data_IF_846185510308
#
_entry.id   IF_846185510308
#
_cell.length_a   1.000
_cell.length_b   1.000
_cell.length_c   1.000
_cell.angle_alpha   90.00
_cell.angle_beta   90.00
_cell.angle_gamma   90.00
#
_symmetry.space_group_name_H-M   'P 1'
#
loop_
_entity.id
_entity.type
_entity.pdbx_description
1 polymer ?
#
# COMPACT_ATOMS: atom_id res chain seq x y z
N UNK A 1 19.79 16.48 -18.78
CA UNK A 1 18.45 16.96 -18.03
C UNK A 1 17.93 16.08 -16.92
N UNK A 2 18.25 16.42 -15.71
CA UNK A 2 17.95 15.97 -14.36
C UNK A 2 16.06 15.97 -14.48
N UNK A 3 15.62 14.67 -14.62
CA UNK A 3 14.31 14.40 -14.22
C UNK A 3 13.84 14.44 -12.79
N UNK A 4 12.91 15.20 -12.63
CA UNK A 4 12.80 15.76 -10.98
C UNK A 4 11.66 14.64 -10.94
N UNK A 5 11.47 13.52 -9.95
CA UNK A 5 10.53 13.00 -9.52
C UNK A 5 9.59 13.22 -9.06
N UNK A 6 8.38 13.23 -9.54
CA UNK A 6 7.53 14.13 -8.18
C UNK A 6 7.34 13.55 -6.97
N UNK A 7 7.42 13.80 -5.71
CA UNK A 7 6.99 13.75 -4.80
C UNK A 7 5.53 13.31 -4.39
N UNK A 8 4.90 12.08 -4.18
CA UNK A 8 3.88 11.55 -3.69
C UNK A 8 3.87 11.78 -2.20
N UNK A 9 3.69 12.77 -1.69
CA UNK A 9 3.68 13.11 -0.23
C UNK A 9 2.42 12.40 0.76
N UNK A 10 2.87 11.43 0.91
CA UNK A 10 1.66 10.39 1.94
C UNK A 10 0.43 11.57 2.20
N UNK A 11 -0.79 11.68 2.33
CA UNK A 11 -1.59 12.71 3.50
C UNK A 11 -1.38 12.48 4.65
N UNK A 12 -1.66 13.84 5.26
CA UNK A 12 -1.87 13.62 6.84
C UNK A 12 -3.03 13.24 7.58
N UNK A 13 -3.17 12.47 8.25
CA UNK A 13 -4.04 12.04 8.59
C UNK A 13 -5.63 13.14 9.30
N UNK A 14 -6.20 13.14 8.45
CA UNK A 14 -7.14 14.70 8.83
C UNK A 14 -7.82 14.82 10.11
N UNK A 15 -8.02 15.96 10.18
CA UNK A 15 -8.68 16.77 11.58
C UNK A 15 -9.88 16.27 12.05
N UNK A 16 -10.80 16.01 11.08
CA UNK A 16 -12.04 15.51 10.72
C UNK A 16 -12.34 14.27 11.65
N UNK A 17 -11.31 13.26 11.40
CA UNK A 17 -11.60 11.90 12.48
C UNK A 17 -11.17 11.89 13.89
N UNK A 18 -10.25 12.83 14.22
CA UNK A 18 -10.60 13.40 16.07
C UNK A 18 -12.04 13.69 16.23
N UNK A 19 -13.00 14.02 15.83
CA UNK A 19 -13.73 14.70 16.11
C UNK A 19 -14.93 13.07 16.52
N UNK A 20 -14.91 12.00 15.40
CA UNK A 20 -15.83 11.04 15.95
C UNK A 20 -15.51 10.21 17.13
N UNK A 21 -14.32 10.24 17.84
CA UNK A 21 -13.76 9.18 18.94
C UNK A 21 -13.82 9.81 19.96
N UNK A 22 -14.84 10.99 20.19
CA UNK A 22 -15.14 11.88 21.31
C UNK A 22 -16.26 11.25 22.15
N UNK A 23 -17.19 10.80 21.29
CA UNK A 23 -18.37 10.19 21.72
C UNK A 23 -18.79 8.48 22.05
N UNK A 24 -17.70 8.07 22.62
CA UNK A 24 -18.16 6.39 23.15
C UNK A 24 -17.78 6.26 24.70
N UNK A 25 -18.91 6.66 25.21
CA UNK A 25 -18.58 6.18 26.19
C UNK A 25 -18.16 5.21 26.82
N UNK A 26 -16.62 4.66 27.71
CA UNK A 26 -16.24 3.83 28.38
C UNK A 26 -17.18 2.81 29.22
N UNK A 27 -17.31 1.47 28.73
CA UNK A 27 -17.42 0.67 29.78
C UNK A 27 -16.08 -0.12 30.20
N UNK A 28 -15.58 0.29 31.62
CA UNK A 28 -14.82 -0.28 31.88
C UNK A 28 -14.78 -1.98 32.16
N UNK A 29 -14.52 -2.68 31.72
CA UNK A 29 -14.63 -4.26 31.95
C UNK A 29 -12.93 -4.44 32.17
N UNK A 30 -12.25 -4.23 33.61
CA UNK A 30 -11.07 -4.45 33.83
C UNK A 30 -10.72 -6.29 33.56
N UNK A 31 -10.67 -7.10 32.31
CA UNK A 31 -10.32 -8.29 32.74
C UNK A 31 -9.10 -8.47 32.92
N UNK A 32 -8.00 -8.85 33.91
CA UNK A 32 -7.13 -9.13 34.38
C UNK A 32 -6.80 -10.74 33.34
N UNK A 33 -6.67 -10.89 32.32
CA UNK A 33 -5.46 -11.61 31.67
C UNK A 33 -4.54 -11.83 32.08
N UNK A 34 -3.81 -11.92 33.36
CA UNK A 34 -2.12 -12.47 32.96
C UNK A 34 -2.26 -13.43 32.43
N UNK A 35 -1.48 -13.79 31.03
CA UNK A 35 -0.74 -14.83 31.19
C UNK A 35 0.82 -14.62 31.15
N UNK A 36 1.00 -15.47 31.83
CA UNK A 36 2.76 -15.71 32.19
C UNK A 36 3.54 -16.15 30.82
N UNK A 37 3.58 -15.42 30.16
CA UNK A 37 5.05 -15.07 28.93
C UNK A 37 6.18 -15.00 29.52
N UNK A 38 7.17 -15.76 29.47
CA UNK A 38 8.09 -15.84 30.45
C UNK A 38 8.66 -14.63 30.21
N UNK A 39 8.97 -13.82 31.40
CA UNK A 39 9.76 -12.44 30.46
C UNK A 39 11.36 -13.01 30.84
N UNK A 40 11.77 -13.25 29.03
CA UNK A 40 13.27 -12.53 28.84
C UNK A 40 13.01 -10.70 29.04
N UNK A 41 13.67 -10.69 30.38
CA UNK A 41 14.32 -8.81 30.76
C UNK A 41 14.99 -8.78 30.16
N UNK A 42 14.66 -8.24 28.59
CA UNK A 42 15.58 -7.10 27.55
C UNK A 42 15.21 -5.62 27.87
N UNK A 43 16.26 -5.26 28.58
CA UNK A 43 16.57 -3.92 28.50
C UNK A 43 17.26 -3.07 27.66
N UNK A 44 16.14 -2.95 26.57
CA UNK A 44 16.60 -2.64 25.40
C UNK A 44 15.59 -1.11 24.89
N UNK A 45 16.35 -0.72 24.20
CA UNK A 45 15.52 0.63 23.44
C UNK A 45 15.52 -0.15 21.94
N UNK A 46 14.55 0.56 20.88
CA UNK A 46 14.27 0.35 19.93
C UNK A 46 14.61 2.00 18.82
N UNK A 47 14.77 1.84 18.18
CA UNK A 47 15.17 2.96 17.15
C UNK A 47 14.16 2.89 15.63
N UNK A 48 12.99 3.19 15.46
CA UNK A 48 11.88 3.10 14.55
C UNK A 48 12.24 4.13 13.30
N UNK A 49 12.34 3.76 12.10
CA UNK A 49 12.02 4.84 11.06
C UNK A 49 11.15 4.24 10.26
N UNK A 50 10.04 5.88 10.18
CA UNK A 50 8.91 5.62 9.50
C UNK A 50 8.39 6.82 8.68
N UNK A 51 7.21 6.36 8.24
CA UNK A 51 6.43 7.22 7.96
C UNK A 51 5.82 8.44 9.31
N UNK A 52 5.46 9.49 9.11
CA UNK A 52 4.97 9.78 10.60
C UNK A 52 3.38 9.89 10.26
N UNK A 53 3.08 9.28 11.23
CA UNK A 53 1.56 9.19 12.46
C UNK A 53 1.28 7.33 11.41
N UNK A 54 2.00 6.52 11.22
CA UNK A 54 2.12 5.08 10.87
C UNK A 54 1.71 4.40 11.36
N UNK A 55 1.77 4.13 12.91
CA UNK A 55 1.94 3.52 13.76
C UNK A 55 0.44 2.92 15.08
N UNK A 56 -0.51 3.85 14.88
CA UNK A 56 -1.46 4.45 15.54
C UNK A 56 -1.02 5.29 16.90
N UNK A 57 -2.46 5.61 17.74
CA UNK A 57 -1.88 6.60 18.46
C UNK A 57 -1.04 6.27 19.87
N UNK A 58 -1.34 5.17 20.23
CA UNK A 58 -0.84 4.03 21.28
C UNK A 58 0.29 3.03 21.11
N UNK A 59 -0.16 2.54 20.11
CA UNK A 59 0.79 1.00 19.88
C UNK A 59 2.17 0.98 20.42
N UNK A 60 3.06 1.96 20.29
CA UNK A 60 4.62 2.42 20.83
C UNK A 60 4.44 2.27 22.05
N UNK A 61 3.66 3.26 22.71
CA UNK A 61 3.86 3.00 23.97
C UNK A 61 3.30 1.98 24.66
N UNK A 62 2.32 0.91 23.97
CA UNK A 62 1.50 -0.56 24.61
C UNK A 62 2.59 -1.30 24.33
N UNK A 63 3.30 -1.34 23.57
CA UNK A 63 4.25 -2.13 23.24
C UNK A 63 5.43 -2.05 24.41
N UNK A 64 5.91 -0.35 24.49
CA UNK A 64 6.70 -0.32 25.53
C UNK A 64 6.40 -0.83 27.07
N UNK A 65 5.18 -0.50 27.39
CA UNK A 65 4.21 -1.45 28.55
C UNK A 65 4.11 -2.30 28.41
N UNK A 66 4.28 -3.56 27.43
CA UNK A 66 3.62 -4.84 27.91
C UNK A 66 5.27 -5.76 27.76
N UNK A 67 6.65 -5.18 26.76
CA UNK A 67 7.56 -5.76 26.64
C UNK A 67 8.70 -4.97 27.24
N UNK A 68 8.81 -3.77 27.87
CA UNK A 68 9.65 -3.15 28.27
C UNK A 68 10.74 -2.53 27.83
N UNK A 69 10.55 -2.52 26.45
CA UNK A 69 11.71 -2.32 25.28
C UNK A 69 10.87 -0.87 24.95
N UNK A 70 11.38 1.10 25.49
CA UNK A 70 11.03 1.56 24.73
C UNK A 70 11.62 1.51 23.11
N UNK A 71 10.65 2.54 22.56
CA UNK A 71 10.62 2.80 21.08
C UNK A 71 10.69 4.20 20.60
N UNK A 72 11.66 4.92 20.54
CA UNK A 72 11.92 5.81 19.85
C UNK A 72 11.51 6.09 17.99
N UNK A 73 11.01 7.03 17.58
CA UNK A 73 10.63 6.91 16.03
C UNK A 73 11.39 8.18 15.70
N UNK A 74 11.93 8.30 14.31
CA UNK A 74 12.09 8.88 13.60
C UNK A 74 11.68 8.97 12.24
N UNK A 75 10.93 10.07 11.11
CA UNK A 75 10.21 10.35 10.45
C UNK A 75 10.89 10.30 9.27
N UNK A 76 10.86 10.08 7.86
CA UNK A 76 10.85 10.21 6.63
C UNK A 76 9.86 10.59 5.51
N UNK A 77 9.87 11.30 5.13
CA UNK A 77 9.54 12.38 4.00
C UNK A 77 9.11 11.94 2.71
N UNK A 78 10.21 10.72 2.44
CA UNK A 78 10.01 10.18 1.15
C UNK A 78 10.87 8.75 1.14
N UNK A 79 10.48 7.37 0.47
CA UNK A 79 11.30 6.25 -0.03
C UNK A 79 12.73 6.40 -0.15
N UNK A 80 12.90 7.64 -1.22
CA UNK A 80 14.43 8.25 -1.58
C UNK A 80 15.31 8.21 -0.51
N UNK A 81 14.47 9.27 0.79
CA UNK A 81 15.51 9.54 1.68
C UNK A 81 16.13 8.51 2.57
N UNK A 82 14.32 7.41 2.99
CA UNK A 82 14.82 6.52 4.19
C UNK A 82 15.95 5.61 3.07
N UNK A 83 16.08 5.01 1.54
CA UNK A 83 16.55 4.12 1.47
C UNK A 83 18.09 4.87 1.12
N UNK A 84 18.35 6.57 1.22
CA UNK A 84 19.59 6.92 1.50
C UNK A 84 20.50 6.67 2.97
N UNK A 85 19.37 7.29 3.50
CA UNK A 85 19.91 7.24 5.30
C UNK A 85 20.08 6.16 5.48
N UNK A 86 19.38 4.96 4.99
CA UNK A 86 19.24 2.94 5.23
C UNK A 86 20.69 2.36 4.86
N UNK A 87 21.09 3.59 3.63
CA UNK A 87 22.59 3.02 3.05
C UNK A 87 23.81 3.71 3.32
N UNK A 88 23.54 4.65 4.50
CA UNK A 88 24.80 5.42 5.10
C UNK A 88 25.08 4.26 5.81
N UNK A 89 26.43 4.61 6.21
CA UNK A 89 26.99 3.60 7.35
C UNK A 89 26.71 4.31 8.99
N UNK A 90 26.02 5.36 9.50
CA UNK A 90 26.44 6.18 10.42
C UNK A 90 24.92 6.30 11.07
N UNK A 91 23.50 5.62 10.41
CA UNK A 91 22.35 5.25 10.56
C UNK A 91 22.12 4.24 12.45
N UNK A 92 21.31 4.58 12.69
CA UNK A 92 21.31 3.45 14.19
C UNK A 92 19.80 2.92 14.17
N UNK A 93 19.03 2.34 13.22
CA UNK A 93 17.57 2.21 13.12
C UNK A 93 17.88 0.70 13.77
N UNK A 94 16.70 0.24 14.12
CA UNK A 94 16.30 -0.53 14.49
C UNK A 94 15.41 -1.56 13.50
N UNK A 95 14.99 -0.92 13.38
CA UNK A 95 13.01 -1.49 12.69
C UNK A 95 12.97 0.19 11.75
N UNK A 96 12.57 -0.73 10.55
CA UNK A 96 11.84 0.53 9.20
C UNK A 96 10.50 -0.21 8.72
N UNK A 97 9.80 0.91 8.80
CA UNK A 97 8.50 0.55 7.39
C UNK A 97 9.02 0.70 6.38
N UNK A 98 9.09 0.03 4.92
CA UNK A 98 9.37 0.47 3.84
C UNK A 98 8.24 -0.31 2.61
N UNK A 99 7.79 0.87 2.09
CA UNK A 99 7.47 0.06 0.62
C UNK A 99 8.08 -0.59 -0.31
N UNK A 100 7.34 -1.37 -0.53
CA UNK A 100 7.91 -3.16 -1.34
C UNK A 100 8.51 -3.03 -2.37
N UNK A 101 8.96 -2.30 -3.15
CA UNK A 101 9.31 -1.61 -4.34
C UNK A 101 11.28 -1.54 -3.99
N UNK A 102 11.21 -0.65 -2.28
CA UNK A 102 12.03 -0.29 -1.73
C UNK A 102 12.62 -1.25 -0.91
N UNK A 103 11.98 -2.43 -0.23
CA UNK A 103 12.30 -3.67 0.35
C UNK A 103 12.89 -4.65 -0.79
N UNK A 104 12.68 -4.45 -1.96
CA UNK A 104 12.99 -5.32 -3.14
C UNK A 104 14.66 -4.52 -3.55
N UNK A 105 14.37 -2.82 -3.82
CA UNK A 105 15.63 -2.77 -4.02
C UNK A 105 16.60 -3.19 -2.11
N UNK A 106 16.45 -2.68 -1.58
CA UNK A 106 17.30 -2.85 0.17
C UNK A 106 17.68 -4.76 0.13
N UNK A 107 16.97 -5.46 -0.44
CA UNK A 107 17.05 -6.92 -0.67
C UNK A 107 18.44 -7.13 -1.54
N UNK A 108 18.48 -6.12 -2.90
CA UNK A 108 19.13 -6.64 -4.10
C UNK A 108 20.64 -5.68 -3.26
N UNK A 109 20.78 -4.55 -2.65
CA UNK A 109 21.70 -3.93 -1.81
C UNK A 109 22.16 -4.66 -0.91
N UNK A 110 21.52 -5.77 -0.36
CA UNK A 110 22.17 -6.19 0.97
C UNK A 110 21.77 -5.47 2.07
N UNK A 111 21.15 -4.76 2.32
CA UNK A 111 20.92 -3.53 3.60
C UNK A 111 20.18 -3.98 4.66
N UNK A 112 19.04 -5.43 4.72
CA UNK A 112 18.48 -5.78 5.42
C UNK A 112 19.00 -7.67 6.14
N UNK A 113 18.58 -7.46 7.46
CA UNK A 113 18.57 -8.67 7.92
C UNK A 113 17.81 -9.63 7.90
N UNK A 114 17.61 -11.39 7.32
CA UNK A 114 17.00 -11.58 7.42
C UNK A 114 15.88 -12.17 8.42
N UNK A 115 14.95 -12.34 8.39
CA UNK A 115 14.04 -12.12 9.90
C UNK A 115 14.27 -13.72 10.53
N UNK A 116 13.91 -13.79 11.40
CA UNK A 116 13.60 -15.19 12.25
C UNK A 116 12.08 -15.37 12.62
N UNK A 117 11.67 -16.06 12.17
CA UNK A 117 10.09 -16.35 11.67
C UNK A 117 9.30 -17.10 13.14
N UNK A 118 10.39 -17.92 13.65
CA UNK A 118 10.52 -18.27 15.38
C UNK A 118 9.88 -17.05 16.40
N UNK A 119 10.53 -16.32 16.05
CA UNK A 119 10.46 -14.93 16.97
C UNK A 119 9.22 -14.12 16.93
N UNK A 120 8.81 -14.61 15.56
CA UNK A 120 7.28 -13.87 15.29
C UNK A 120 6.09 -14.90 14.58
N UNK A 121 5.78 -15.74 15.67
CA UNK A 121 5.03 -17.17 15.84
C UNK A 121 3.16 -15.64 15.29
N UNK A 122 2.93 -14.40 15.61
CA UNK A 122 1.97 -13.67 14.78
C UNK A 122 1.72 -13.66 13.16
N UNK A 123 3.12 -14.63 13.12
CA UNK A 123 2.47 -14.37 11.01
C UNK A 123 1.79 -15.66 10.85
N UNK A 124 1.36 -16.05 11.49
CA UNK A 124 -0.18 -17.54 11.59
C UNK A 124 -0.84 -16.46 11.29
N UNK A 125 -1.47 -15.26 11.92
CA UNK A 125 -2.61 -14.02 11.61
C UNK A 125 -2.54 -13.70 10.55
N UNK A 126 -1.64 -13.99 9.52
CA UNK A 126 -1.67 -13.32 8.30
C UNK A 126 -2.86 -13.88 7.22
N UNK A 127 -3.24 -13.48 6.23
CA UNK A 127 -4.30 -13.92 4.97
C UNK A 127 -3.27 -14.72 4.13
N UNK A 128 -3.16 -15.72 3.50
CA UNK A 128 -2.61 -16.77 3.18
C UNK A 128 -1.81 -16.06 2.24
N UNK A 129 -2.46 -15.13 1.00
CA UNK A 129 -1.74 -14.26 -0.14
C UNK A 129 -0.89 -13.16 0.87
N UNK A 130 -0.87 -13.10 1.85
CA UNK A 130 0.82 -12.15 2.21
C UNK A 130 1.48 -12.96 2.91
N UNK A 131 1.29 -13.95 3.16
CA UNK A 131 2.20 -15.10 3.40
C UNK A 131 3.79 -15.38 2.93
N UNK A 132 3.93 -15.10 1.13
CA UNK A 132 4.74 -14.48 0.24
C UNK A 132 4.52 -13.55 -0.77
N UNK A 133 5.33 -13.37 -1.43
CA UNK A 133 5.12 -11.98 -1.74
C UNK A 133 6.51 -12.24 -3.49
N UNK A 134 6.24 -12.21 -4.43
CA UNK A 134 7.14 -11.73 -5.32
C UNK A 134 8.71 -11.45 -5.24
N UNK A 135 8.33 -10.22 -4.54
CA UNK A 135 9.55 -9.01 -4.36
C UNK A 135 10.30 -9.42 -3.33
N UNK A 136 10.19 -10.81 -1.79
CA UNK A 136 10.51 -11.14 -0.92
C UNK A 136 10.04 -12.47 -0.91
N UNK A 137 10.66 -13.55 -1.59
CA UNK A 137 9.70 -14.77 -1.25
C UNK A 137 10.49 -15.51 0.02
N UNK A 138 8.88 -15.98 0.75
CA UNK A 138 9.09 -16.30 1.88
C UNK A 138 9.04 -15.60 2.71
N UNK A 139 8.76 -14.71 2.90
CA UNK A 139 9.16 -13.52 3.37
C UNK A 139 10.13 -13.69 4.23
N UNK A 140 11.47 -13.35 3.95
CA UNK A 140 12.83 -13.61 4.24
C UNK A 140 13.23 -12.28 5.23
N UNK A 141 13.11 -11.16 4.61
CA UNK A 141 13.55 -9.61 4.67
C UNK A 141 12.09 -9.00 5.42
N UNK A 142 11.22 -9.05 5.33
CA UNK A 142 10.03 -8.21 5.41
C UNK A 142 8.87 -8.97 5.62
N UNK A 143 8.22 -7.88 6.63
CA UNK A 143 6.89 -8.70 7.24
C UNK A 143 5.61 -7.23 6.79
N UNK A 144 4.56 -7.95 6.64
CA UNK A 144 3.92 -6.70 5.79
C UNK A 144 3.35 -6.45 6.75
N UNK A 145 2.94 -4.71 6.66
CA UNK A 145 1.89 -4.21 7.86
C UNK A 145 0.55 -3.69 7.37
N UNK A 146 0.82 -3.20 6.24
CA UNK A 146 -0.45 -2.43 5.58
C UNK A 146 -0.38 -2.62 4.25
N UNK A 147 -1.57 -2.57 3.43
CA UNK A 147 -1.68 -2.73 2.19
C UNK A 147 -2.71 -1.86 1.52
N UNK A 148 -2.70 -1.32 0.17
CA UNK A 148 -4.16 -1.04 -0.09
C UNK A 148 -4.05 -1.03 -1.98
N UNK A 149 -4.98 -0.61 -2.77
CA UNK A 149 -4.82 -0.96 -4.35
C UNK A 149 -4.73 0.28 -4.85
N UNK A 150 -4.52 0.12 -6.07
CA UNK A 150 -5.01 1.00 -7.20
C UNK A 150 -6.23 1.00 -7.87
N UNK A 151 -7.39 1.76 -8.40
CA UNK A 151 -8.94 0.97 -8.81
C UNK A 151 -8.87 2.42 -9.61
N UNK A 152 -10.42 2.34 -10.21
CA UNK A 152 -11.54 2.88 -10.67
C UNK A 152 -11.74 3.83 -9.83
N UNK A 153 -11.42 5.28 -9.59
CA UNK A 153 -12.15 6.27 -9.17
C UNK A 153 -13.25 7.17 -10.43
N UNK A 154 -14.60 6.96 -9.48
CA UNK A 154 -15.54 7.40 -10.74
C UNK A 154 -16.30 9.05 -9.70
N UNK A 155 -16.97 9.56 -10.77
CA UNK A 155 -18.56 10.19 -10.27
C UNK A 155 -19.29 9.33 -10.58
N UNK A 156 -20.22 8.87 -9.01
CA UNK A 156 -21.43 8.41 -9.00
C UNK A 156 -22.82 8.67 -10.01
N UNK A 157 -22.76 9.85 -9.96
CA UNK A 157 -23.49 10.84 -10.88
C UNK A 157 -23.64 10.54 -12.33
N UNK A 158 -22.39 10.51 -12.94
CA UNK A 158 -21.94 10.28 -14.03
C UNK A 158 -22.04 8.92 -14.41
N UNK A 159 -22.31 7.60 -13.83
CA UNK A 159 -22.50 6.29 -14.36
C UNK A 159 -23.72 5.83 -14.47
N UNK A 160 -24.08 4.95 -15.10
CA UNK A 160 -25.35 4.27 -14.87
C UNK A 160 -25.16 2.60 -13.65
N UNK A 161 -24.10 2.77 -13.60
CA UNK A 161 -23.38 0.98 -12.89
C UNK A 161 -22.05 1.35 -12.02
N UNK A 162 -21.80 0.90 -11.10
CA UNK A 162 -20.28 0.78 -10.70
C UNK A 162 -19.60 -0.16 -11.68
N UNK A 163 -18.30 0.70 -12.20
CA UNK A 163 -17.02 0.17 -12.90
C UNK A 163 -16.67 -1.25 -12.08
N UNK A 164 -16.72 -2.53 -13.16
CA UNK A 164 -16.27 -3.97 -12.56
C UNK A 164 -14.88 -4.14 -13.54
N UNK A 165 -15.06 -3.51 -14.47
CA UNK A 165 -13.96 -3.42 -15.46
C UNK A 165 -13.14 -2.10 -15.66
N UNK A 166 -11.46 -2.30 -16.12
CA UNK A 166 -10.63 -1.73 -16.68
C UNK A 166 -10.62 -1.19 -17.86
N UNK A 167 -12.12 -2.39 -18.47
CA UNK A 167 -12.41 -2.01 -19.96
C UNK A 167 -13.05 -0.60 -20.44
N UNK A 168 -13.51 -0.19 -19.48
CA UNK A 168 -14.72 1.39 -19.24
C UNK A 168 -13.90 2.43 -19.43
N UNK A 169 -12.44 2.49 -18.85
CA UNK A 169 -11.01 3.25 -19.19
C UNK A 169 -10.36 2.95 -20.41
N UNK A 170 -10.05 1.63 -20.76
CA UNK A 170 -9.22 1.29 -21.58
C UNK A 170 -9.51 0.48 -23.31
N UNK A 171 -11.26 0.62 -23.14
CA UNK A 171 -11.85 -0.08 -24.54
C UNK A 171 -13.20 0.14 -24.76
N UNK A 172 -13.28 1.79 -24.14
CA UNK A 172 -15.12 2.11 -23.93
C UNK A 172 -14.66 3.49 -24.97
N UNK A 173 -15.41 4.31 -25.48
CA UNK A 173 -15.31 5.88 -26.32
C UNK A 173 -16.64 6.12 -25.44
N UNK A 174 -17.86 5.54 -24.54
CA UNK A 174 -19.02 6.56 -23.68
C UNK A 174 -18.44 7.33 -22.78
N UNK A 175 -17.06 7.65 -22.33
CA UNK A 175 -16.72 8.64 -21.02
C UNK A 175 -15.93 9.24 -22.37
N UNK A 176 -15.44 9.32 -23.92
CA UNK A 176 -14.54 10.25 -24.31
C UNK A 176 -14.62 11.85 -24.06
N UNK A 177 -13.47 11.99 -23.73
CA UNK A 177 -12.95 12.82 -23.19
C UNK A 177 -12.95 13.43 -21.75
N UNK A 178 -13.15 12.35 -20.75
CA UNK A 178 -13.82 12.26 -19.70
C UNK A 178 -13.36 11.28 -18.94
N UNK A 179 -11.57 10.97 -19.57
CA UNK A 179 -10.96 9.85 -18.64
C UNK A 179 -9.54 10.73 -18.58
N UNK A 180 -9.17 10.40 -17.41
CA UNK A 180 -7.95 10.55 -16.92
C UNK A 180 -7.06 8.97 -16.70
N UNK A 181 -5.64 9.14 -17.06
CA UNK A 181 -5.09 7.86 -16.86
C UNK A 181 -3.74 7.87 -16.57
N UNK A 182 -2.82 7.18 -15.77
CA UNK A 182 -1.73 7.47 -15.32
C UNK A 182 -0.52 7.35 -16.53
N UNK A 183 -0.10 8.45 -17.32
CA UNK A 183 0.55 7.93 -18.18
C UNK A 183 1.60 6.56 -18.44
N UNK A 184 2.75 6.28 -18.14
CA UNK A 184 3.58 5.26 -18.51
C UNK A 184 2.79 3.95 -17.44
N UNK A 185 2.41 4.24 -16.43
CA UNK A 185 1.53 3.19 -15.63
C UNK A 185 -0.08 2.73 -16.62
N UNK A 186 -0.30 3.49 -17.15
CA UNK A 186 -1.37 2.86 -17.96
C UNK A 186 -1.05 1.33 -18.41
N UNK A 187 0.19 1.19 -19.23
CA UNK A 187 0.55 -0.13 -19.94
C UNK A 187 0.43 -1.21 -19.18
N UNK A 188 0.72 -1.24 -17.87
CA UNK A 188 0.10 -2.49 -16.99
C UNK A 188 -1.14 -2.67 -16.79
N UNK A 189 -1.94 -1.54 -16.54
CA UNK A 189 -3.64 -1.72 -16.90
C UNK A 189 -3.94 -2.42 -17.68
N UNK A 190 -3.48 -1.91 -19.28
CA UNK A 190 -3.92 -2.61 -19.87
C UNK A 190 -3.74 -3.91 -20.03
N UNK A 191 -2.62 -4.34 -19.55
CA UNK A 191 -1.75 -5.70 -19.52
C UNK A 191 -3.03 -6.35 -18.50
N UNK A 192 -3.50 -6.11 -17.78
CA UNK A 192 -4.08 -6.57 -16.80
C UNK A 192 -5.47 -6.64 -17.06
N UNK A 193 -6.21 -5.92 -17.99
CA UNK A 193 -7.42 -5.95 -18.88
C UNK A 193 -6.91 -7.14 -19.98
N UNK A 194 -6.11 -7.01 -20.09
CA UNK A 194 -6.03 -8.44 -21.36
C UNK A 194 -5.52 -9.63 -20.54
N UNK A 195 -5.70 -9.71 -19.01
CA UNK A 195 -5.45 -11.06 -18.78
C UNK A 195 -3.54 -11.62 -18.98
N UNK A 196 -3.00 -10.34 -18.67
CA UNK A 196 -1.37 -10.78 -18.64
C UNK A 196 -1.45 -10.27 -17.22
N UNK A 197 0.26 -10.20 -16.66
CA UNK A 197 0.82 -9.95 -15.69
C UNK A 197 1.24 -8.40 -15.67
N UNK A 198 0.88 -7.43 -14.70
CA UNK A 198 0.97 -6.12 -14.63
C UNK A 198 2.56 -5.76 -14.95
N UNK A 199 3.19 -6.75 -14.43
CA UNK A 199 4.76 -6.79 -15.12
C UNK A 199 5.08 -7.55 -15.93
N UNK A 200 4.91 -8.32 -17.05
CA UNK A 200 4.70 -8.50 -18.01
C UNK A 200 5.95 -7.82 -18.95
N UNK A 201 7.04 -8.15 -19.21
CA UNK A 201 7.60 -8.20 -20.30
C UNK A 201 7.96 -8.77 -21.88
N UNK A 202 6.71 -9.80 -21.85
CA UNK A 202 6.18 -9.90 -23.04
C UNK A 202 6.54 -9.02 -24.66
N UNK A 203 7.54 -9.19 -25.67
CA UNK A 203 6.65 -8.53 -26.46
C UNK A 203 5.33 -8.53 -27.37
N UNK A 204 5.09 -9.64 -27.53
CA UNK A 204 3.59 -9.97 -27.87
C UNK A 204 2.82 -9.08 -26.55
N UNK A 205 2.65 -9.64 -25.63
CA UNK A 205 1.78 -9.23 -24.77
C UNK A 205 1.77 -7.26 -24.77
N UNK A 206 3.06 -6.39 -24.97
CA UNK A 206 3.37 -5.04 -24.19
C UNK A 206 3.02 -4.55 -25.52
N UNK A 207 3.11 -5.05 -27.23
CA UNK A 207 2.39 -5.10 -28.10
C UNK A 207 0.74 -4.66 -28.31
N UNK A 208 0.24 -5.75 -28.00
CA UNK A 208 -1.27 -5.81 -27.72
C UNK A 208 -1.89 -5.04 -26.60
N UNK A 209 -1.04 -4.21 -26.06
CA UNK A 209 -1.64 -3.36 -24.72
C UNK A 209 -1.37 -2.23 -25.42
N UNK A 210 -0.09 -2.01 -25.79
CA UNK A 210 0.33 -0.80 -26.67
C UNK A 210 -0.60 0.02 -28.20
N UNK A 211 -1.28 -1.50 -28.53
CA UNK A 211 -2.24 -1.00 -29.38
C UNK A 211 -3.30 -0.82 -28.90
N UNK A 212 -3.88 -1.19 -27.88
CA UNK A 212 -5.29 -1.05 -27.34
C UNK A 212 -5.11 0.50 -26.99
N UNK A 213 -4.14 0.75 -26.28
CA UNK A 213 -4.16 2.14 -25.80
C UNK A 213 -4.21 3.53 -26.70
N UNK A 214 -3.40 3.04 -28.28
CA UNK A 214 -3.14 3.79 -29.15
C UNK A 214 -4.90 4.15 -29.69
N UNK A 215 -5.82 2.85 -29.73
CA UNK A 215 -6.92 2.82 -29.74
C UNK A 215 -7.90 4.03 -29.23
N UNK A 216 -7.32 4.04 -27.75
CA UNK A 216 -8.18 4.25 -26.64
C UNK A 216 -7.53 5.93 -26.38
N UNK A 217 -6.86 5.98 -27.11
CA UNK A 217 -5.80 7.51 -26.59
C UNK A 217 -6.78 9.09 -26.92
N UNK A 218 -7.59 8.88 -28.33
CA UNK A 218 -8.65 9.39 -28.73
C UNK A 218 -9.79 10.25 -28.01
N UNK A 219 -9.91 9.44 -26.68
CA UNK A 219 -10.95 9.17 -25.54
C UNK A 219 -10.71 9.42 -24.65
N UNK A 220 -8.95 9.51 -24.13
CA UNK A 220 -8.77 9.98 -23.07
C UNK A 220 -8.15 11.60 -22.62
N UNK A 221 -8.93 12.16 -21.67
CA UNK A 221 -8.73 13.69 -21.56
C UNK A 221 -7.16 13.89 -21.39
N UNK A 222 -6.77 13.13 -20.56
CA UNK A 222 -5.71 13.32 -20.00
C UNK A 222 -4.58 11.98 -19.47
N UNK A 223 -3.22 11.96 -19.61
CA UNK A 223 -2.53 10.83 -19.29
C UNK A 223 -1.98 12.08 -18.13
N UNK A 224 -1.76 11.86 -16.85
CA UNK A 224 -1.28 12.50 -15.91
C UNK A 224 -1.09 11.86 -15.33
N UNK A 225 -0.16 11.81 -13.59
CA UNK A 225 -0.46 11.49 -12.55
C UNK A 225 -1.20 11.50 -11.20
N UNK A 226 -1.11 11.84 -9.86
CA UNK A 226 -1.66 11.94 -9.04
C UNK A 226 -2.68 13.04 -9.31
N UNK A 227 -2.52 14.23 -9.97
CA UNK A 227 -3.35 15.30 -10.94
C UNK A 227 -5.10 14.67 -11.49
N UNK A 228 -4.73 13.41 -11.50
CA UNK A 228 -5.72 12.88 -12.44
C UNK A 228 -6.62 12.70 -11.07
N UNK A 229 -6.65 12.73 -9.96
CA UNK A 229 -7.63 12.59 -8.99
C UNK A 229 -8.40 14.19 -8.63
N UNK A 230 -7.33 15.14 -8.81
CA UNK A 230 -7.75 16.46 -8.78
C UNK A 230 -8.87 17.14 -10.05
N UNK A 231 -8.98 16.35 -11.03
CA UNK A 231 -9.35 16.22 -12.45
C UNK A 231 -10.80 15.70 -12.08
N UNK A 232 -10.72 14.83 -11.43
CA UNK A 232 -11.67 14.01 -10.70
C UNK A 232 -11.96 14.43 -9.64
N UNK A 233 -12.17 15.34 -8.85
CA UNK A 233 -12.57 15.97 -7.99
C UNK A 233 -12.91 17.73 -8.71
N UNK A 234 -12.37 18.11 -9.40
CA UNK A 234 -13.43 19.26 -9.78
C UNK A 234 -14.18 19.42 -11.04
N UNK A 235 -14.50 17.80 -11.27
CA UNK A 235 -15.52 17.29 -12.30
C UNK A 235 -15.12 17.59 -13.85
N UNK A 236 -13.69 17.91 -14.11
CA UNK A 236 -12.94 18.02 -15.31
C UNK A 236 -13.32 16.25 -15.98
N UNK A 237 -13.30 15.67 -15.10
CA UNK A 237 -13.16 13.91 -15.91
C UNK A 237 -14.44 13.24 -15.05
N UNK A 238 -15.02 12.13 -15.47
CA UNK A 238 -15.90 11.19 -14.50
C UNK A 238 -14.89 9.82 -14.16
N UNK A 239 -13.66 9.68 -15.04
CA UNK A 239 -13.32 8.22 -14.59
C UNK A 239 -11.87 8.93 -14.48
N UNK A 240 -11.33 8.28 -13.60
CA UNK A 240 -9.77 8.42 -13.23
C UNK A 240 -9.03 7.09 -12.36
N UNK A 241 -8.02 7.24 -12.56
CA UNK A 241 -7.02 5.88 -11.57
C UNK A 241 -6.49 6.77 -10.85
N UNK A 242 -6.61 5.97 -8.92
CA UNK A 242 -6.03 6.61 -7.96
C UNK A 242 -5.70 5.61 -6.86
N UNK A 243 -5.46 5.73 -6.01
CA UNK A 243 -5.20 5.11 -4.67
C UNK A 243 -6.15 5.06 -3.92
N UNK A 244 -6.38 4.12 -3.70
CA UNK A 244 -7.42 3.76 -2.38
C UNK A 244 -7.55 5.00 -1.21
N UNK A 245 -6.26 4.94 -0.72
CA UNK A 245 -6.33 5.96 0.56
C UNK A 245 -6.32 7.73 -0.03
N UNK A 246 -6.06 7.86 -1.77
CA UNK A 246 -6.22 8.80 -1.68
C UNK A 246 -8.03 9.38 -1.90
N UNK A 247 -8.30 8.63 -2.74
CA UNK A 247 -9.79 8.59 -3.18
C UNK A 247 -10.47 8.48 -1.83
N UNK A 248 -10.54 7.35 -1.06
CA UNK A 248 -11.51 7.19 0.18
C UNK A 248 -11.17 8.74 1.04
N UNK A 249 -9.97 9.86 1.12
CA UNK A 249 -10.19 11.05 1.80
C UNK A 249 -11.39 12.15 0.51
N UNK A 250 -11.14 11.71 -0.61
CA UNK A 250 -11.89 12.50 -1.15
C UNK A 250 -13.68 12.09 -1.35
N UNK A 251 -13.90 10.54 -0.90
CA UNK A 251 -14.73 10.31 -0.94
C UNK A 251 -16.10 10.71 0.66
N UNK A 252 -14.91 11.23 1.55
CA UNK A 252 -15.44 11.80 3.14
C UNK A 252 -15.28 13.44 2.61
N UNK A 253 -15.39 13.91 1.53
CA UNK A 253 -15.69 14.94 1.30
C UNK A 253 -17.07 15.38 -0.13
N UNK A 254 -16.99 14.40 -0.77
CA UNK A 254 -18.00 14.40 -1.66
C UNK A 254 -18.55 12.89 -2.00
N UNK A 255 -19.60 12.94 -1.59
CA UNK A 255 -20.36 11.34 -1.54
C UNK A 255 -20.66 10.58 -3.33
N UNK A 256 -20.65 11.97 -4.21
CA UNK A 256 -20.25 11.54 -5.69
C UNK A 256 -19.26 10.73 -5.76
N UNK A 257 -18.46 10.66 -5.24
CA UNK A 257 -16.69 10.24 -5.37
C UNK A 257 -17.31 8.89 -5.44
N UNK A 258 -16.51 7.80 -5.90
CA UNK A 258 -16.79 6.66 -5.57
C UNK A 258 -15.64 5.72 -6.08
N UNK A 259 -14.94 4.35 -5.41
CA UNK A 259 -13.83 3.94 -6.00
C UNK A 259 -14.14 2.02 -6.19
N UNK A 260 -13.49 1.72 -7.04
CA UNK A 260 -13.67 0.27 -7.60
C UNK A 260 -12.49 -0.38 -7.99
N UNK A 261 -11.74 -1.72 -7.44
CA UNK A 261 -10.88 -2.12 -8.09
C UNK A 261 -11.60 -3.18 -9.07
N UNK A 262 -11.29 -3.61 -10.33
CA UNK A 262 -11.91 -4.45 -11.36
C UNK A 262 -11.24 -5.56 -11.42
N UNK A 263 -12.66 -6.55 -11.58
CA UNK A 263 -12.48 -7.93 -11.52
C UNK A 263 -11.24 -8.50 -12.30
N UNK A 264 -10.13 -7.87 -12.72
CA UNK A 264 -9.23 -8.15 -13.59
C UNK A 264 -8.15 -8.02 -12.40
N UNK A 265 -8.31 -7.02 -10.99
CA UNK A 265 -7.12 -6.79 -10.37
C UNK A 265 -6.52 -5.61 -10.89
N UNK A 266 -5.39 -5.16 -10.17
CA UNK A 266 -4.74 -3.79 -10.13
C UNK A 266 -3.44 -3.56 -9.42
N UNK A 267 -2.89 -2.54 -9.36
CA UNK A 267 -1.65 -2.45 -8.51
C UNK A 267 -2.04 -2.65 -7.08
N UNK A 268 -1.40 -3.74 -6.50
CA UNK A 268 -1.03 -3.93 -4.66
C UNK A 268 0.15 -2.76 -4.20
N UNK A 269 -0.14 -1.96 -3.38
CA UNK A 269 0.96 -1.71 -2.82
C UNK A 269 0.89 -2.71 -1.25
N UNK A 270 2.17 -2.41 -0.83
CA UNK A 270 1.89 -2.97 0.52
C UNK A 270 3.59 -2.33 1.34
N UNK A 271 3.03 -2.13 2.78
CA UNK A 271 4.11 -1.13 3.41
C UNK A 271 4.38 -2.51 4.39
N UNK A 272 5.80 -2.63 4.57
CA UNK A 272 6.48 -4.22 5.45
C UNK A 272 7.50 -3.53 6.45
N UNK A 273 7.41 -4.04 7.68
CA UNK A 273 8.62 -3.76 8.12
C UNK A 273 9.75 -4.49 8.13
N UNK A 274 10.90 -4.27 7.85
CA UNK A 274 12.14 -4.51 7.91
C UNK A 274 12.87 -4.31 8.60
N UNK A 275 14.28 -5.13 9.19
CA UNK A 275 15.19 -4.99 9.77
C UNK A 275 16.57 -4.52 9.31
N UNK A 276 16.96 -2.97 9.63
CA UNK A 276 17.95 -3.29 8.76
C UNK A 276 19.55 -4.25 9.58
N UNK A 277 20.43 -4.38 8.23
CA UNK A 277 21.57 -4.96 8.32
C UNK A 277 22.24 -4.81 10.09
N UNK A 278 22.24 -3.32 10.30
CA UNK A 278 23.02 -2.72 11.45
C UNK A 278 22.44 -2.33 12.30
N UNK A 279 20.98 -3.28 12.74
CA UNK A 279 20.43 -3.26 13.69
C UNK A 279 20.90 -3.73 15.22
N UNK A 280 21.12 -2.93 16.03
CA UNK A 280 21.45 -3.15 17.23
C UNK A 280 20.75 -4.03 18.31
N UNK A 281 19.30 -4.13 17.78
CA UNK A 281 18.52 -4.90 18.49
C UNK A 281 17.58 -5.67 17.78
N UNK A 282 18.10 -6.58 17.22
CA UNK A 282 17.02 -7.10 15.94
C UNK A 282 16.11 -8.12 16.63
N UNK A 283 16.31 -8.59 18.14
CA UNK A 283 15.43 -9.29 18.66
C UNK A 283 14.51 -8.39 19.01
N UNK A 284 14.87 -7.17 19.68
CA UNK A 284 13.62 -6.18 19.99
C UNK A 284 12.91 -6.27 18.78
N UNK A 285 13.58 -5.80 17.80
CA UNK A 285 12.72 -5.91 16.48
C UNK A 285 11.55 -6.82 16.22
N UNK A 286 12.23 -8.10 16.09
CA UNK A 286 11.06 -8.93 16.31
C UNK A 286 9.83 -9.45 16.83
N UNK A 287 10.18 -8.96 18.33
CA UNK A 287 9.20 -8.48 19.56
C UNK A 287 7.98 -7.75 18.81
N UNK A 288 8.70 -6.57 18.63
CA UNK A 288 7.54 -5.35 17.94
C UNK A 288 6.63 -6.07 16.83
N UNK A 289 7.74 -6.28 15.76
CA UNK A 289 7.15 -7.03 14.46
C UNK A 289 5.74 -7.93 15.32
N UNK A 290 6.05 -9.08 16.01
CA UNK A 290 5.37 -10.04 16.06
C UNK A 290 3.59 -9.05 17.16
N UNK A 291 4.28 -8.14 17.71
CA UNK A 291 2.99 -7.92 18.67
C UNK A 291 2.50 -6.70 17.32
N UNK A 292 2.87 -6.00 16.27
CA UNK A 292 1.90 -5.54 15.30
C UNK A 292 1.34 -6.15 14.58
N UNK A 293 1.60 -7.68 14.95
CA UNK A 293 0.64 -8.80 14.13
C UNK A 293 0.03 -9.54 15.08
N UNK A 294 -0.38 -9.26 16.30
CA UNK A 294 -1.66 -9.87 17.05
C UNK A 294 -2.11 -9.26 16.56
N UNK A 295 -3.41 -10.03 17.11
CA UNK A 295 -5.09 -9.48 16.22
C UNK A 295 -5.21 -8.10 17.15
N UNK A 296 -5.73 -8.02 17.98
CA UNK A 296 -5.72 -7.13 18.74
C UNK A 296 -5.19 -5.99 18.22
N UNK A 297 -4.14 -5.85 18.26
CA UNK A 297 -2.99 -4.31 17.73
C UNK A 297 -3.19 -4.19 16.56
N UNK A 298 -2.95 -5.42 15.74
CA UNK A 298 -3.33 -5.06 13.73
C UNK A 298 -4.88 -4.86 14.24
N UNK A 299 -5.72 -5.20 14.21
CA UNK A 299 -7.15 -4.71 14.68
C UNK A 299 -6.81 -2.43 14.93
N UNK A 300 -6.46 -2.36 16.30
CA UNK A 300 -6.39 -1.11 16.43
C UNK A 300 -5.79 -0.20 15.27
N UNK A 301 -4.27 -0.88 15.07
CA UNK A 301 -3.59 0.07 14.59
C UNK A 301 -4.30 0.44 12.37
N UNK A 302 -5.14 -0.97 12.27
CA UNK A 302 -5.97 -0.82 11.00
C UNK A 302 -7.25 0.13 11.18
N UNK A 303 -7.92 0.02 12.23
CA UNK A 303 -8.94 1.25 12.63
C UNK A 303 -8.51 2.39 12.79
N UNK A 304 -7.27 2.95 13.30
CA UNK A 304 -7.07 4.33 13.71
C UNK A 304 -6.60 4.82 12.27
N UNK A 305 -5.78 4.30 11.37
CA UNK A 305 -4.89 4.51 9.70
C UNK A 305 -6.16 4.49 9.14
N UNK A 306 -7.12 3.63 8.74
CA UNK A 306 -7.90 3.59 8.46
C UNK A 306 -7.98 3.04 6.72
N UNK A 307 -6.42 1.91 6.78
CA UNK A 307 -5.68 1.41 5.90
C UNK A 307 -6.19 -0.36 6.14
N UNK A 308 -6.22 -1.07 4.62
CA UNK A 308 -6.08 -2.54 4.76
C UNK A 308 -5.10 -3.57 5.53
N UNK A 309 -5.38 -3.90 7.09
CA UNK A 309 -4.16 -4.75 7.36
C UNK A 309 -4.10 -6.15 6.37
N UNK A 310 -3.34 -7.24 6.52
CA UNK A 310 -2.87 -8.34 6.28
C UNK A 310 -3.04 -9.11 7.05
N UNK A 311 -3.39 -9.15 8.03
CA UNK A 311 -3.61 -10.01 9.24
C UNK A 311 -5.10 -9.67 9.34
N UNK A 312 -5.31 -11.46 9.58
CA UNK A 312 -6.83 -11.91 9.39
C UNK A 312 -7.16 -12.01 10.08
N UNK A 313 -7.10 -11.99 11.34
CA UNK A 313 -7.23 -12.46 12.53
C UNK A 313 -8.00 -10.65 13.38
N UNK A 314 -6.95 -10.05 13.02
CA UNK A 314 -7.51 -8.51 12.68
C UNK A 314 -8.79 -7.92 12.60
N UNK A 315 -8.89 -8.25 11.06
CA UNK A 315 -10.07 -8.18 10.35
C UNK A 315 -11.49 -8.33 10.84
N UNK A 316 -10.98 -9.95 11.29
CA UNK A 316 -12.04 -10.51 12.49
C UNK A 316 -12.95 -9.71 13.55
N UNK A 317 -11.76 -8.85 13.74
CA UNK A 317 -12.07 -7.82 15.40
C UNK A 317 -12.75 -6.14 14.59
N UNK A 318 -12.64 -6.05 13.61
CA UNK A 318 -12.81 -4.77 12.94
C UNK A 318 -14.68 -4.58 12.81
N UNK A 319 -14.62 -3.04 12.97
CA UNK A 319 -16.34 -2.86 12.40
C UNK A 319 -16.70 -3.53 11.47
N UNK A 320 -18.04 -3.95 11.43
CA UNK A 320 -18.73 -4.33 10.01
C UNK A 320 -18.65 -3.13 8.71
N UNK A 321 -18.35 -1.59 9.43
CA UNK A 321 -18.48 -1.29 7.91
C UNK A 321 -17.06 -1.06 7.54
N UNK A 322 -15.92 -1.07 8.35
CA UNK A 322 -14.82 -1.50 7.64
C UNK A 322 -14.71 -2.31 6.82
N UNK A 323 -15.32 -3.29 7.43
CA UNK A 323 -14.94 -4.81 6.69
C UNK A 323 -15.79 -5.04 5.37
N UNK A 324 -16.83 -4.63 5.26
CA UNK A 324 -17.33 -4.63 3.97
C UNK A 324 -17.60 -2.69 2.96
N UNK A 325 -16.37 -2.29 3.83
CA UNK A 325 -15.72 -0.96 2.67
C UNK A 325 -15.26 -1.40 1.75
N UNK A 326 -15.35 -1.58 0.44
CA UNK A 326 -14.91 -2.08 -0.49
C UNK A 326 -13.84 -1.22 -1.31
N UNK A 327 -13.45 0.12 -0.78
CA UNK A 327 -12.08 1.02 -0.85
C UNK A 327 -11.01 0.45 -0.23
N UNK A 328 -11.90 0.02 1.34
CA UNK A 328 -10.80 -1.02 2.16
C UNK A 328 -10.49 -2.67 1.77
N UNK A 329 -11.36 -2.96 1.43
CA UNK A 329 -11.37 -4.57 1.14
C UNK A 329 -12.38 -4.55 0.01
N UNK A 330 -11.83 -4.76 -1.30
CA UNK A 330 -12.56 -5.26 -2.73
C UNK A 330 -12.49 -6.89 -2.60
N UNK A 331 -12.44 -7.46 -1.91
CA UNK A 331 -12.54 -8.86 -1.51
C UNK A 331 -11.31 -9.71 -1.74
N UNK A 332 -11.04 -10.94 -1.69
CA UNK A 332 -9.81 -11.66 -1.22
C UNK A 332 -9.70 -12.46 -2.73
N UNK A 333 -10.82 -12.29 -3.57
CA UNK A 333 -10.81 -13.18 -5.17
C UNK A 333 -10.21 -12.35 -6.10
N UNK A 334 -10.61 -10.45 -5.61
CA UNK A 334 -9.74 -9.47 -6.63
C UNK A 334 -8.38 -9.57 -6.28
N UNK A 335 -8.16 -9.47 -4.64
CA UNK A 335 -6.79 -9.56 -3.87
C UNK A 335 -6.06 -10.71 -4.83
N UNK A 336 -6.13 -11.48 -4.76
CA UNK A 336 -5.70 -12.49 -5.43
C UNK A 336 -4.82 -12.21 -6.92
N UNK A 337 -6.05 -11.38 -7.68
CA UNK A 337 -5.21 -10.55 -8.96
C UNK A 337 -4.78 -9.82 -9.37
N UNK A 338 -4.52 -8.65 -7.86
CA UNK A 338 -3.78 -7.67 -7.60
C UNK A 338 -2.18 -8.05 -7.99
N UNK A 339 -1.56 -7.36 -8.12
CA UNK A 339 0.23 -7.78 -7.93
C UNK A 339 0.45 -6.12 -8.21
N UNK A 340 1.76 -6.27 -7.08
CA UNK A 340 2.50 -5.08 -6.98
C UNK A 340 3.72 -4.75 -8.62
N UNK A 341 3.90 -3.45 -8.55
CA UNK A 341 5.07 -3.71 -9.37
C UNK A 341 6.23 -3.68 -9.22
N UNK A 342 6.94 -4.47 -9.98
CA UNK A 342 7.90 -4.72 -9.81
C UNK A 342 9.29 -4.39 -10.35
N UNK A 343 10.04 -4.39 -10.17
CA UNK A 343 12.00 -3.49 -10.99
C UNK A 343 11.82 -4.94 -11.93
N UNK A 344 11.50 -3.89 -13.26
CA UNK A 344 11.88 -4.78 -14.41
C UNK A 344 13.11 -5.22 -15.15
N UNK A 345 13.76 -4.52 -14.47
CA UNK A 345 15.47 -4.41 -14.66
C UNK A 345 15.34 -3.34 -16.18
N UNK A 346 17.09 -2.82 -16.81
CA UNK A 346 16.86 -2.07 -17.53
C UNK A 346 16.00 -2.54 -18.64
N UNK A 347 16.42 -3.40 -18.98
CA UNK A 347 15.67 -4.74 -20.46
C UNK A 347 14.48 -4.01 -20.87
N UNK A 348 13.45 -4.52 -19.54
CA UNK A 348 12.18 -4.22 -19.07
C UNK A 348 11.81 -3.09 -19.27
N UNK A 349 12.15 -2.16 -18.15
CA UNK A 349 11.89 -0.92 -18.45
C UNK A 349 12.01 -0.27 -20.10
N UNK A 350 13.14 -0.59 -20.62
CA UNK A 350 13.52 0.06 -22.03
C UNK A 350 12.43 -0.59 -23.17
N UNK A 351 11.71 -1.79 -22.93
CA UNK A 351 10.70 -1.71 -24.19
C UNK A 351 9.70 -1.83 -23.71
N UNK A 352 8.99 -0.92 -21.93
CA UNK A 352 8.00 -0.59 -22.13
C UNK A 352 8.29 0.97 -22.37
N UNK A 353 9.26 1.44 -22.44
CA UNK A 353 9.33 2.96 -22.45
C UNK A 353 8.81 3.19 -24.04
N UNK A 354 9.37 1.82 -24.76
CA UNK A 354 9.87 1.98 -26.58
C UNK A 354 7.72 1.77 -26.49
N UNK A 355 7.19 1.08 -25.72
CA UNK A 355 5.69 0.86 -26.16
C UNK A 355 5.24 2.21 -26.08
N UNK A 356 5.32 2.68 -24.97
CA UNK A 356 4.91 3.88 -23.96
C UNK A 356 5.00 5.13 -24.98
N UNK A 357 5.99 5.20 -25.48
CA UNK A 357 6.63 6.62 -26.43
C UNK A 357 5.85 6.21 -27.97
N UNK A 358 5.79 5.21 -28.33
CA UNK A 358 4.31 4.99 -29.27
C UNK A 358 3.28 5.52 -28.97
N UNK A 359 2.63 4.89 -28.38
CA UNK A 359 1.26 5.29 -27.38
C UNK A 359 1.34 6.97 -27.12
N UNK A 360 2.49 7.35 -26.71
CA UNK A 360 2.94 9.03 -26.45
C UNK A 360 2.61 10.00 -28.03
N UNK A 361 2.84 9.66 -28.75
CA UNK A 361 3.23 9.81 -30.19
C UNK A 361 1.76 9.50 -31.46
N UNK A 362 0.94 9.28 -31.15
CA UNK A 362 0.11 8.32 -31.76
C UNK A 362 -1.10 9.27 -31.55
#
# INVERSE_FOLDING_TARGET
MKRSRNRSAMPEVSAARRRFLAGSVAATATVSFAKQLGAQTGNGSLRMYSWPDYTGSSTLADFTASSGISVSADFYDSSDEMLRTISGADHRYDIIIASYDYVEEMIGKELLLLLDHSQIPNIANLYPVFNDAIFDPGRRYSMPFLWGTQGICFRRSALSAIPESWGILLDSDAYSGRIALPGPDTLGLALKYLGYSYNSVDPGELEAAGALLIRQKSHVKAFVGPEGIELLANGDVDLAVGWNSEVHRLMEEDDDIGYRVPTEGGLLWQDCFCIPRSASNPSGAHRLIDYALDAEMGAAIAEYLWYATPNRAAVALLSQDYREDHTIFPGMEIIKRCEPALNLGEAGTRLRDQIWQRVSEA
#
